data_IF_543920269915
#
_entry.id   IF_543920269915
#
_cell.length_a   1.000
_cell.length_b   1.000
_cell.length_c   1.000
_cell.angle_alpha   90.00
_cell.angle_beta   90.00
_cell.angle_gamma   90.00
#
_symmetry.space_group_name_H-M   'P 1'
#
loop_
_entity.id
_entity.type
_entity.pdbx_description
1 polymer ?
#
# COMPACT_ATOMS: atom_id res chain seq x y z
N UNK A 1 -8.78 -19.24 23.23
CA UNK A 1 -9.78 -19.00 22.55
C UNK A 1 -10.09 -17.70 21.20
N UNK A 2 -11.22 -18.19 20.69
CA UNK A 2 -10.99 -17.15 19.67
C UNK A 2 -10.96 -15.95 19.70
N UNK A 3 -9.88 -15.10 19.48
CA UNK A 3 -9.84 -13.65 19.20
C UNK A 3 -11.60 -12.59 19.51
N UNK A 4 -11.82 -12.20 20.23
CA UNK A 4 -12.44 -11.36 19.79
C UNK A 4 -12.26 -10.52 19.10
N UNK A 5 -12.94 -9.66 17.49
CA UNK A 5 -12.89 -8.77 17.46
C UNK A 5 -13.11 -7.15 17.98
N UNK A 6 -12.14 -5.98 17.63
CA UNK A 6 -12.17 -5.25 18.79
C UNK A 6 -13.87 -4.03 18.19
N UNK A 7 -14.57 -4.24 16.86
CA UNK A 7 -15.67 -3.88 16.36
C UNK A 7 -16.87 -4.32 16.79
N UNK A 8 -16.73 -5.78 17.65
CA UNK A 8 -18.01 -6.19 18.21
C UNK A 8 -17.86 -6.03 19.59
N UNK A 9 -16.80 -5.13 20.65
CA UNK A 9 -16.83 -4.56 21.46
C UNK A 9 -17.18 -3.08 22.05
N UNK A 10 -16.62 -2.71 20.47
CA UNK A 10 -17.44 -0.90 20.53
C UNK A 10 -19.16 -0.04 21.12
N UNK A 11 -18.89 1.16 21.36
CA UNK A 11 -19.75 1.20 21.83
C UNK A 11 -20.65 2.08 21.46
N UNK A 12 -19.99 2.55 20.41
CA UNK A 12 -20.49 3.54 19.38
C UNK A 12 -19.68 2.72 17.96
N UNK A 13 -20.74 3.30 16.39
CA UNK A 13 -20.58 2.67 15.47
C UNK A 13 -21.12 4.20 14.73
N UNK A 14 -20.14 4.31 13.57
CA UNK A 14 -21.18 4.98 12.67
C UNK A 14 -20.52 5.02 11.13
N UNK A 15 -21.60 4.95 9.73
CA UNK A 15 -20.91 5.14 8.92
C UNK A 15 -20.02 6.76 8.99
N UNK A 16 -18.90 6.79 8.22
CA UNK A 16 -18.15 7.84 7.38
C UNK A 16 -18.65 8.11 5.92
N UNK A 17 -18.51 6.98 5.34
CA UNK A 17 -18.79 6.42 3.60
C UNK A 17 -19.36 5.12 3.55
N UNK A 18 -20.23 5.31 2.77
CA UNK A 18 -21.22 4.14 2.13
C UNK A 18 -20.79 3.04 1.49
N UNK A 19 -20.29 2.28 0.95
CA UNK A 19 -20.21 1.09 0.59
C UNK A 19 -20.53 1.51 -1.03
N UNK A 20 -20.16 1.31 -1.87
CA UNK A 20 -20.08 1.97 -3.57
C UNK A 20 -20.12 0.23 -4.64
N UNK A 21 -20.95 0.55 -5.87
CA UNK A 21 -20.72 -0.14 -6.44
C UNK A 21 -18.91 -0.17 -7.83
N UNK A 22 -18.59 -0.87 -8.11
CA UNK A 22 -17.14 -1.01 -8.91
C UNK A 22 -17.36 -1.79 -9.82
N UNK A 23 -16.90 -0.83 -11.30
CA UNK A 23 -16.09 -2.09 -11.88
C UNK A 23 -14.57 -2.22 -12.13
N UNK A 24 -14.18 -3.71 -11.61
CA UNK A 24 -12.76 -3.82 -11.68
C UNK A 24 -12.84 -4.43 -13.66
N UNK A 25 -12.00 -3.48 -13.76
CA UNK A 25 -11.23 -3.61 -15.51
C UNK A 25 -10.05 -4.82 -15.32
N UNK A 26 -10.13 -5.21 -16.49
CA UNK A 26 -8.89 -6.10 -16.82
C UNK A 26 -7.66 -5.96 -16.69
N UNK A 27 -6.88 -6.62 -16.10
CA UNK A 27 -5.15 -6.02 -16.54
C UNK A 27 -5.03 -6.65 -17.94
N UNK A 28 -3.44 -5.80 -18.19
CA UNK A 28 -3.24 -5.74 -19.10
C UNK A 28 -2.37 -7.02 -19.32
N UNK A 29 -1.92 -8.25 -20.34
CA UNK A 29 -1.19 -9.43 -19.54
C UNK A 29 -1.21 -10.09 -21.61
N UNK A 30 0.05 -10.42 -21.58
CA UNK A 30 -0.35 -11.66 -23.05
C UNK A 30 -0.58 -12.78 -22.38
N UNK A 31 -1.54 -13.41 -23.32
CA UNK A 31 -1.99 -14.98 -23.41
C UNK A 31 -0.65 -15.68 -23.21
N UNK A 32 -0.84 -16.66 -21.92
CA UNK A 32 -0.01 -17.64 -21.44
C UNK A 32 0.29 -16.96 -19.83
N UNK A 33 0.13 -15.71 -19.63
CA UNK A 33 1.07 -15.29 -18.38
C UNK A 33 0.34 -15.84 -17.31
N UNK A 34 -1.32 -15.86 -17.10
CA UNK A 34 -1.94 -16.64 -16.18
C UNK A 34 -1.65 -18.27 -15.82
N UNK A 35 -0.99 -18.65 -16.92
CA UNK A 35 -0.86 -19.77 -16.99
C UNK A 35 0.62 -20.30 -16.29
N UNK A 36 1.02 -19.13 -16.20
CA UNK A 36 2.35 -19.36 -15.20
C UNK A 36 2.32 -19.18 -13.80
N UNK A 37 1.12 -18.97 -13.14
CA UNK A 37 0.89 -18.92 -12.05
C UNK A 37 1.00 -20.01 -10.69
N UNK A 38 2.56 -20.15 -10.22
CA UNK A 38 2.35 -21.44 -9.58
C UNK A 38 1.45 -21.49 -8.15
N UNK A 39 1.58 -20.11 -7.77
CA UNK A 39 2.02 -19.94 -6.13
C UNK A 39 0.88 -17.97 -5.90
N UNK A 40 -0.12 -17.96 -4.78
CA UNK A 40 -0.68 -16.36 -4.56
C UNK A 40 -0.25 -16.00 -3.26
N UNK A 41 0.13 -14.55 -3.04
CA UNK A 41 0.13 -14.26 -1.74
C UNK A 41 -0.84 -13.21 -1.24
N UNK A 42 -1.09 -13.40 0.17
CA UNK A 42 -2.57 -12.26 0.44
C UNK A 42 -3.64 -12.61 0.32
N UNK A 43 -3.86 -12.98 -0.73
CA UNK A 43 -5.29 -13.44 -1.09
C UNK A 43 -5.50 -15.33 -1.30
N UNK A 44 -6.70 -15.89 -1.78
CA UNK A 44 -6.58 -17.56 -2.23
C UNK A 44 -6.28 -17.42 -4.32
N UNK A 45 -5.95 -18.28 -4.67
CA UNK A 45 -5.22 -18.20 -6.18
C UNK A 45 -6.47 -17.91 -6.83
N UNK A 46 -7.57 -18.28 -6.97
CA UNK A 46 -8.76 -17.62 -7.41
C UNK A 46 -9.39 -16.37 -7.45
N UNK A 47 -9.18 -15.83 -6.16
CA UNK A 47 -9.25 -14.23 -6.07
C UNK A 47 -8.51 -13.20 -6.73
N UNK A 48 -7.16 -14.16 -7.09
CA UNK A 48 -6.03 -13.23 -7.40
C UNK A 48 -6.42 -13.11 -8.95
N UNK A 49 -6.76 -14.45 -9.56
CA UNK A 49 -6.80 -14.58 -11.02
C UNK A 49 -8.11 -13.76 -11.27
N UNK A 50 -9.05 -14.20 -10.47
CA UNK A 50 -10.21 -13.06 -11.03
C UNK A 50 -10.04 -11.42 -10.21
N UNK A 51 -9.44 -11.18 -10.26
CA UNK A 51 -8.54 -9.67 -10.50
C UNK A 51 -7.80 -9.12 -11.63
N UNK A 52 -7.35 -10.53 -11.58
CA UNK A 52 -6.28 -10.04 -12.29
C UNK A 52 -6.75 -10.22 -14.36
N UNK A 53 -8.39 -10.85 -13.99
CA UNK A 53 -8.57 -11.24 -15.43
C UNK A 53 -10.00 -10.01 -15.63
N UNK A 54 -10.16 -9.51 -14.30
CA UNK A 54 -11.34 -8.54 -14.53
C UNK A 54 -12.42 -8.54 -15.25
N UNK A 55 -13.00 -7.78 -15.38
CA UNK A 55 -14.54 -7.22 -16.00
C UNK A 55 -15.30 -7.71 -15.76
N UNK A 56 -15.30 -7.29 -14.26
CA UNK A 56 -16.76 -7.53 -13.52
C UNK A 56 -16.90 -6.62 -12.17
N UNK A 57 -17.84 -6.56 -11.85
CA UNK A 57 -18.50 -5.29 -10.69
C UNK A 57 -18.56 -6.15 -9.18
N UNK A 58 -18.16 -4.98 -8.07
CA UNK A 58 -18.15 -5.58 -7.26
C UNK A 58 -18.20 -4.60 -6.49
N UNK A 59 -18.66 -5.05 -5.00
CA UNK A 59 -19.19 -3.54 -4.03
C UNK A 59 -17.86 -3.44 -3.43
N UNK A 60 -16.94 -2.39 -2.90
CA UNK A 60 -16.45 -1.91 -2.02
C UNK A 60 -16.79 -1.14 -0.86
N UNK A 61 -16.50 -1.68 -0.03
CA UNK A 61 -17.30 -1.70 1.60
C UNK A 61 -17.00 -0.13 1.81
N UNK A 62 -18.21 -0.50 2.69
CA UNK A 62 -18.35 1.16 3.78
C UNK A 62 -16.79 1.77 4.33
N UNK A 63 -16.43 3.12 4.84
CA UNK A 63 -15.66 3.00 5.63
C UNK A 63 -16.05 3.28 6.87
N UNK A 64 -15.98 2.99 8.27
CA UNK A 64 -16.25 3.02 9.24
C UNK A 64 -15.76 3.67 10.44
N UNK A 65 -16.24 4.01 11.18
CA UNK A 65 -15.77 4.62 12.56
C UNK A 65 -16.39 3.67 14.21
N UNK A 66 -15.73 3.51 15.05
CA UNK A 66 -16.23 2.61 16.01
C UNK A 66 -15.28 3.58 17.21
N UNK A 67 -15.79 3.62 18.11
CA UNK A 67 -15.97 4.29 19.93
C UNK A 67 -15.36 3.02 20.59
N UNK A 68 -14.19 2.97 21.64
CA UNK A 68 -14.25 1.68 22.38
C UNK A 68 -14.05 2.67 23.58
N UNK A 69 -14.56 2.09 24.76
CA UNK A 69 -14.46 2.44 26.07
C UNK A 69 -13.19 1.77 27.11
N UNK A 70 -12.30 2.51 27.83
CA UNK A 70 -11.48 1.52 28.57
C UNK A 70 -10.40 0.75 28.01
N UNK A 71 -9.71 1.37 27.09
CA UNK A 71 -8.73 0.80 26.02
C UNK A 71 -7.59 0.86 26.50
N UNK A 72 -6.29 -0.17 26.85
CA UNK A 72 -5.22 -0.37 27.38
C UNK A 72 -4.37 -1.16 25.60
N UNK A 73 -3.37 0.18 25.42
CA UNK A 73 -2.55 -0.29 24.40
C UNK A 73 -1.67 -0.54 25.06
N UNK A 74 -0.91 -1.75 25.00
CA UNK A 74 0.78 -1.95 25.65
C UNK A 74 1.15 -3.17 24.45
N UNK A 75 2.56 -2.45 24.68
CA UNK A 75 3.22 -3.15 23.23
C UNK A 75 2.74 -3.42 21.85
N UNK A 76 2.17 -2.14 21.26
CA UNK A 76 1.91 -2.40 19.85
C UNK A 76 0.62 -3.61 20.39
N UNK A 77 -0.44 -3.92 21.00
CA UNK A 77 -1.64 -4.19 21.37
C UNK A 77 -2.40 -3.65 22.10
N UNK A 78 -3.44 -3.99 21.13
CA UNK A 78 -4.85 -2.78 22.27
C UNK A 78 -5.83 -4.33 22.72
N UNK A 79 -6.23 -4.03 24.02
CA UNK A 79 -6.93 -4.59 24.85
C UNK A 79 -7.96 -3.60 25.09
N UNK A 80 -9.24 -4.48 24.82
CA UNK A 80 -10.19 -4.19 25.29
C UNK A 80 -11.23 -4.87 26.12
N UNK A 81 -11.86 -5.32 27.23
CA UNK A 81 -12.77 -5.92 27.74
C UNK A 81 -11.86 -7.49 27.32
N UNK A 82 -13.52 -8.26 26.44
CA UNK A 82 -12.85 -9.30 25.79
C UNK A 82 -11.72 -9.81 24.85
N UNK A 83 -11.62 -8.62 23.67
CA UNK A 83 -10.92 -8.60 22.48
C UNK A 83 -9.61 -7.95 22.52
N UNK A 84 -8.80 -8.25 21.24
CA UNK A 84 -7.79 -7.67 21.21
C UNK A 84 -7.63 -7.94 19.87
N UNK A 85 -6.41 -6.72 19.47
CA UNK A 85 -6.01 -6.18 18.49
C UNK A 85 -4.50 -5.67 18.44
N UNK A 86 -3.69 -6.21 17.73
CA UNK A 86 -2.29 -6.63 17.26
C UNK A 86 -2.13 -5.10 16.29
N UNK A 87 -1.79 -4.72 16.14
CA UNK A 87 -1.16 -2.93 15.43
C UNK A 87 0.50 -3.52 14.84
N UNK A 88 1.37 -4.49 15.77
CA UNK A 88 2.63 -4.91 15.50
C UNK A 88 2.86 -5.75 16.52
N UNK A 89 4.13 -6.61 16.17
CA UNK A 89 4.69 -8.12 16.88
C UNK A 89 4.81 -7.24 18.39
N UNK A 90 4.98 -7.80 19.15
CA UNK A 90 5.07 -7.46 20.44
C UNK A 90 6.63 -7.25 20.11
N UNK A 91 7.56 -6.10 20.91
CA UNK A 91 8.82 -5.75 21.42
C UNK A 91 9.90 -6.84 22.65
N UNK A 92 8.56 -6.94 23.33
CA UNK A 92 8.77 -6.67 25.08
C UNK A 92 8.19 -8.04 25.50
N UNK A 93 8.65 -9.16 26.46
CA UNK A 93 7.88 -9.64 27.41
C UNK A 93 7.01 -9.02 28.31
N UNK A 94 6.03 -10.06 28.69
CA UNK A 94 4.99 -9.52 29.01
C UNK A 94 4.87 -9.08 30.91
N UNK A 95 6.42 -8.84 30.99
CA UNK A 95 7.24 -8.75 32.65
C UNK A 95 7.49 -7.19 32.65
N UNK A 96 7.24 -6.59 31.21
CA UNK A 96 7.50 -4.89 31.02
C UNK A 96 6.57 -3.87 31.28
N UNK A 97 5.26 -4.64 31.86
CA UNK A 97 4.26 -3.10 32.71
C UNK A 97 4.32 -2.35 33.07
N UNK A 98 5.01 -1.36 32.04
CA UNK A 98 5.18 0.15 32.56
C UNK A 98 4.45 0.61 33.03
N UNK A 99 4.32 1.24 34.22
CA UNK A 99 2.53 2.48 34.13
C UNK A 99 2.61 3.05 33.29
N UNK A 100 1.29 2.37 32.47
CA UNK A 100 0.62 3.09 31.41
C UNK A 100 0.74 4.89 31.96
N UNK A 101 0.63 5.34 30.63
CA UNK A 101 0.17 6.99 31.04
C UNK A 101 -1.33 6.97 30.47
N UNK A 102 -1.95 7.66 31.39
CA UNK A 102 -3.17 7.94 30.62
C UNK A 102 -3.83 8.81 29.87
N UNK A 103 -4.38 8.51 28.88
CA UNK A 103 -4.75 9.72 27.98
C UNK A 103 -6.83 9.75 27.64
N UNK A 104 -7.26 10.88 28.15
CA UNK A 104 -8.42 11.09 27.73
C UNK A 104 -9.18 10.33 26.51
N UNK A 105 -8.57 10.42 25.55
CA UNK A 105 -9.10 10.16 24.30
C UNK A 105 -7.87 10.28 23.05
N UNK A 106 -8.28 9.21 22.11
CA UNK A 106 -7.05 9.22 20.73
C UNK A 106 -8.05 8.64 19.61
N UNK A 107 -7.63 8.32 18.41
CA UNK A 107 -7.77 8.76 17.42
C UNK A 107 -6.71 7.85 16.55
N UNK A 108 -7.07 6.07 16.45
CA UNK A 108 -6.09 5.87 16.06
C UNK A 108 -6.33 5.05 14.19
N UNK A 109 -5.12 5.49 13.63
CA UNK A 109 -5.23 5.45 12.08
C UNK A 109 -4.55 4.32 11.24
N UNK A 110 -3.99 3.79 12.45
CA UNK A 110 -2.58 2.69 11.86
C UNK A 110 -3.52 1.23 11.58
N UNK A 111 -2.81 0.21 11.03
CA UNK A 111 -3.21 -0.84 11.04
C UNK A 111 -1.99 -2.04 10.88
N UNK A 112 -2.17 -3.14 11.26
CA UNK A 112 -0.65 -4.44 11.39
C UNK A 112 -0.28 -4.18 9.65
N UNK A 113 -0.74 -4.07 8.98
CA UNK A 113 -0.80 -3.89 7.66
C UNK A 113 0.04 -2.94 7.14
N UNK A 114 0.38 -1.91 7.57
CA UNK A 114 0.35 -0.63 7.61
C UNK A 114 1.63 -0.48 8.31
N UNK A 115 1.85 -1.27 9.74
CA UNK A 115 2.94 -0.84 10.65
C UNK A 115 4.02 -2.18 9.76
N UNK A 116 3.48 -3.08 9.41
CA UNK A 116 4.36 -3.76 8.56
C UNK A 116 5.06 -3.73 7.69
N UNK A 117 4.73 -3.68 6.24
CA UNK A 117 4.78 -3.14 5.07
C UNK A 117 4.76 -1.52 4.84
N UNK A 118 5.38 -1.06 3.91
CA UNK A 118 6.00 0.30 3.58
C UNK A 118 4.54 1.01 3.03
N UNK A 119 4.24 0.16 1.70
CA UNK A 119 3.18 -0.01 0.79
C UNK A 119 1.56 0.24 1.85
N UNK A 120 1.90 -0.43 2.70
CA UNK A 120 0.34 -0.40 3.17
C UNK A 120 0.02 1.08 4.26
N UNK A 121 1.45 1.63 4.68
CA UNK A 121 1.31 2.52 5.50
C UNK A 121 1.30 3.85 4.84
N UNK A 122 1.56 3.72 3.59
CA UNK A 122 1.42 4.63 2.34
C UNK A 122 -0.01 4.91 1.85
N UNK A 123 -0.42 3.81 1.40
CA UNK A 123 -1.80 3.75 0.90
C UNK A 123 -3.29 3.35 1.50
N UNK A 124 -2.42 3.10 3.25
CA UNK A 124 -3.60 2.79 3.45
C UNK A 124 -3.69 3.96 4.90
N UNK A 125 -2.90 4.04 5.73
CA UNK A 125 -2.44 4.56 6.94
C UNK A 125 -2.70 5.79 6.83
N UNK A 126 -1.60 6.68 5.90
CA UNK A 126 -1.29 7.90 5.60
C UNK A 126 -2.61 8.70 4.93
N UNK A 127 -3.36 7.86 4.58
CA UNK A 127 -5.20 8.71 3.93
C UNK A 127 -6.07 8.38 5.15
N UNK A 128 -5.87 7.30 6.31
CA UNK A 128 -6.80 6.96 7.51
C UNK A 128 -6.58 8.04 8.36
N UNK A 129 -5.01 8.65 8.41
CA UNK A 129 -5.09 10.26 9.16
C UNK A 129 -5.96 11.15 9.20
N UNK A 130 -6.42 11.50 7.80
CA UNK A 130 -7.76 12.24 8.06
C UNK A 130 -8.83 12.27 8.58
N UNK A 131 -9.05 11.26 8.71
CA UNK A 131 -10.21 10.69 9.75
C UNK A 131 -9.78 10.46 11.01
N UNK A 132 -8.52 10.38 11.28
CA UNK A 132 -8.56 10.37 13.15
C UNK A 132 -8.15 12.05 13.07
N UNK A 133 -7.87 12.60 12.50
CA UNK A 133 -7.73 14.25 12.64
C UNK A 133 -8.91 14.83 12.73
N UNK A 134 -10.16 14.19 11.77
CA UNK A 134 -11.37 14.79 12.42
C UNK A 134 -12.29 14.33 13.45
N UNK A 135 -12.01 13.36 14.14
CA UNK A 135 -12.53 12.81 14.87
C UNK A 135 -12.11 12.58 16.73
N UNK A 136 -10.58 12.82 16.59
CA UNK A 136 -10.12 13.02 17.58
C UNK A 136 -8.24 13.87 17.38
N UNK A 137 -7.75 13.36 18.89
CA UNK A 137 -6.27 13.52 18.82
C UNK A 137 -5.52 12.39 17.90
N UNK A 138 -5.00 12.38 16.68
CA UNK A 138 -4.26 11.11 16.24
C UNK A 138 -3.27 10.38 16.67
N UNK A 139 -3.49 9.19 16.93
CA UNK A 139 -2.56 8.23 18.00
C UNK A 139 -1.91 7.70 16.71
N UNK A 140 -0.11 7.16 17.03
CA UNK A 140 0.06 6.30 16.35
C UNK A 140 1.61 5.28 17.25
N UNK A 141 1.84 4.04 16.95
CA UNK A 141 2.60 3.12 17.74
C UNK A 141 3.72 2.83 16.66
N UNK A 142 3.63 3.68 15.19
CA UNK A 142 4.72 3.28 14.28
C UNK A 142 5.77 4.64 14.80
N UNK A 143 7.14 3.67 14.78
CA UNK A 143 8.54 4.91 14.55
C UNK A 143 8.62 5.33 13.27
N UNK A 144 8.46 6.80 12.69
CA UNK A 144 9.06 7.19 11.95
C UNK A 144 10.04 7.62 11.58
N UNK A 145 11.39 6.89 12.01
CA UNK A 145 12.88 7.42 12.39
C UNK A 145 13.44 6.84 10.71
N UNK A 146 12.99 6.06 9.89
CA UNK A 146 14.17 5.62 8.84
C UNK A 146 13.00 5.76 7.80
N UNK A 147 14.31 6.05 6.77
CA UNK A 147 14.05 5.80 5.39
C UNK A 147 12.68 6.99 4.64
N UNK A 148 12.18 6.81 3.83
CA UNK A 148 11.20 8.23 2.77
C UNK A 148 9.99 8.46 3.98
N UNK A 149 9.41 7.31 5.03
CA UNK A 149 8.52 7.53 5.71
C UNK A 149 8.49 9.25 6.50
N UNK A 150 10.09 9.74 7.04
CA UNK A 150 10.05 10.85 7.76
C UNK A 150 9.01 12.29 6.71
N UNK A 151 9.94 11.96 5.48
CA UNK A 151 9.65 12.96 4.26
C UNK A 151 7.99 13.04 3.68
N UNK A 152 7.35 11.98 3.65
CA UNK A 152 6.37 11.86 3.27
C UNK A 152 5.22 12.18 4.56
N UNK A 153 5.34 11.91 5.66
CA UNK A 153 4.96 12.66 6.92
C UNK A 153 4.99 14.04 6.99
N UNK A 154 5.77 14.38 6.54
CA UNK A 154 5.94 15.99 6.78
C UNK A 154 5.08 16.19 5.47
N UNK A 155 5.30 15.83 4.29
CA UNK A 155 4.23 16.18 2.50
C UNK A 155 2.96 16.06 2.78
N UNK A 156 2.28 14.82 4.11
CA UNK A 156 1.39 14.74 3.95
C UNK A 156 0.76 15.73 5.73
N UNK A 157 1.61 16.10 6.29
CA UNK A 157 1.34 17.10 7.18
C UNK A 157 1.21 15.71 8.35
N UNK A 158 1.32 14.64 8.67
CA UNK A 158 1.07 14.03 10.02
C UNK A 158 1.93 14.07 11.32
N UNK A 159 0.62 14.69 12.21
CA UNK A 159 1.08 15.03 13.42
C UNK A 159 0.62 14.57 14.64
N UNK A 160 0.62 12.80 14.31
CA UNK A 160 0.34 11.81 15.29
C UNK A 160 1.40 11.67 16.04
N UNK A 161 0.58 12.28 17.69
CA UNK A 161 0.94 11.90 18.50
C UNK A 161 1.75 10.18 19.12
N UNK A 162 2.84 10.52 19.07
CA UNK A 162 3.35 9.01 19.53
C UNK A 162 2.99 7.75 21.11
N UNK A 163 2.60 7.05 20.64
CA UNK A 163 2.59 6.06 22.28
C UNK A 163 3.33 4.84 21.92
N UNK A 164 3.56 4.62 23.24
CA UNK A 164 3.69 3.38 23.34
C UNK A 164 2.85 2.23 24.36
N UNK A 165 2.65 2.34 25.35
CA UNK A 165 1.93 1.95 26.31
C UNK A 165 0.72 3.46 27.22
N UNK A 166 -0.29 3.14 26.97
CA UNK A 166 -1.37 4.27 27.18
C UNK A 166 -2.12 3.31 27.56
N UNK A 167 -3.15 3.96 28.60
CA UNK A 167 -4.55 3.50 29.17
C UNK A 167 -5.67 4.96 28.23
N UNK A 168 -6.89 4.66 27.83
CA UNK A 168 -7.22 5.71 27.08
C UNK A 168 -8.79 5.53 27.72
N UNK A 169 -9.65 6.54 28.03
CA UNK A 169 -11.44 6.38 28.43
C UNK A 169 -11.61 6.29 27.11
N UNK A 170 -11.26 7.13 26.51
CA UNK A 170 -12.57 6.19 25.00
C UNK A 170 -10.91 6.45 24.22
N UNK A 171 -11.04 5.48 23.00
CA UNK A 171 -10.70 5.39 21.27
C UNK A 171 -10.94 5.07 20.61
N UNK A 172 -11.13 5.78 19.44
CA UNK A 172 -11.69 6.29 18.11
C UNK A 172 -10.62 5.22 17.15
N UNK A 173 -11.03 4.52 16.29
CA UNK A 173 -10.49 3.25 15.51
C UNK A 173 -11.60 3.39 14.14
N UNK A 174 -11.00 3.28 13.27
CA UNK A 174 -11.42 2.83 11.99
C UNK A 174 -11.64 1.57 10.73
N UNK A 175 -12.63 1.02 10.60
CA UNK A 175 -12.67 -0.02 9.38
C UNK A 175 -12.61 0.74 7.78
N UNK A 176 -11.56 1.04 7.53
CA UNK A 176 -10.93 1.86 5.99
C UNK A 176 -10.02 0.59 5.05
N UNK A 177 -10.54 -0.69 5.19
CA UNK A 177 -9.41 -1.48 4.17
C UNK A 177 -10.09 -1.62 2.78
N UNK A 178 -11.33 -0.84 2.68
CA UNK A 178 -11.94 -1.08 1.24
C UNK A 178 -11.12 -0.10 0.32
N UNK A 179 -11.02 -0.11 -1.05
CA UNK A 179 -10.61 1.17 -1.60
C UNK A 179 -12.13 2.15 -2.25
N UNK A 180 -12.58 2.46 -1.92
CA UNK A 180 -14.24 2.93 -2.18
C UNK A 180 -13.88 4.49 -2.40
N UNK A 181 -14.98 5.49 -2.75
CA UNK A 181 -14.77 6.53 -3.40
C UNK A 181 -14.27 7.57 -2.26
N UNK A 182 -14.30 7.50 -1.03
CA UNK A 182 -14.15 8.09 0.03
C UNK A 182 -12.80 8.43 0.05
N UNK A 183 -11.81 6.78 0.07
CA UNK A 183 -10.84 6.68 0.37
C UNK A 183 -9.57 7.18 -1.64
N UNK A 184 -10.47 7.06 -2.44
CA UNK A 184 -10.35 7.73 -3.69
C UNK A 184 -10.06 9.15 -3.23
N UNK A 185 -11.25 9.72 -2.98
CA UNK A 185 -10.74 11.19 -2.47
C UNK A 185 -10.13 11.73 -1.49
N UNK A 186 -9.32 11.07 -0.40
CA UNK A 186 -8.59 11.34 0.08
C UNK A 186 -6.96 10.83 -0.14
N UNK A 187 -6.48 9.91 -1.54
CA UNK A 187 -5.92 9.48 -1.83
C UNK A 187 -5.20 10.83 -3.16
N UNK A 188 -6.35 11.16 -3.88
CA UNK A 188 -6.39 12.46 -4.84
C UNK A 188 -5.81 13.93 -4.14
N UNK A 189 -6.58 13.78 -2.80
CA UNK A 189 -5.57 15.19 -1.92
C UNK A 189 -3.94 14.50 -1.82
N UNK A 190 -3.59 13.51 -1.16
CA UNK A 190 -2.48 13.34 -1.08
C UNK A 190 -1.68 13.30 -2.24
N UNK A 191 -1.91 12.45 -3.31
CA UNK A 191 -1.30 13.06 -4.64
C UNK A 191 -1.03 14.30 -4.99
N UNK A 192 -1.70 15.73 -4.70
CA UNK A 192 -2.12 16.78 -5.15
C UNK A 192 -0.33 17.78 -4.33
N UNK A 193 -1.05 17.12 -2.80
CA UNK A 193 0.68 17.40 -1.90
C UNK A 193 1.87 16.93 -2.49
N UNK A 194 1.79 15.96 -2.84
CA UNK A 194 3.37 15.29 -3.44
C UNK A 194 3.40 15.78 -4.66
N UNK A 195 2.69 16.55 -5.60
CA UNK A 195 2.99 16.68 -6.80
C UNK A 195 3.55 18.23 -6.87
N UNK A 196 3.08 19.16 -5.54
CA UNK A 196 3.60 20.43 -4.98
C UNK A 196 5.14 20.47 -4.74
N UNK A 197 5.56 19.32 -4.34
CA UNK A 197 7.05 19.39 -4.25
C UNK A 197 7.88 19.20 -4.70
N UNK A 198 7.69 18.60 -6.01
CA UNK A 198 8.48 18.26 -7.64
C UNK A 198 7.68 19.01 -9.03
N UNK A 199 8.58 19.35 -9.30
CA UNK A 199 7.87 19.64 -11.01
C UNK A 199 8.12 18.45 -11.50
N UNK A 200 7.58 17.54 -12.67
CA UNK A 200 7.88 16.69 -13.24
C UNK A 200 7.26 16.81 -14.88
N UNK A 201 7.82 16.67 -16.11
CA UNK A 201 7.68 16.70 -17.09
C UNK A 201 7.20 15.00 -18.16
N UNK A 202 6.26 15.00 -19.01
CA UNK A 202 5.97 14.07 -19.27
C UNK A 202 7.16 13.50 -20.21
N UNK A 203 7.24 11.85 -19.81
CA UNK A 203 7.98 10.98 -20.73
C UNK A 203 7.40 9.61 -20.37
N UNK A 204 8.06 8.88 -21.53
CA UNK A 204 7.50 7.52 -21.66
C UNK A 204 7.78 6.36 -20.76
N UNK A 205 8.20 6.60 -19.62
CA UNK A 205 8.25 5.87 -18.59
C UNK A 205 9.41 5.37 -17.57
N UNK A 206 9.37 5.23 -16.16
CA UNK A 206 10.37 4.88 -15.43
C UNK A 206 10.28 3.29 -15.04
N UNK A 207 11.45 3.12 -14.79
CA UNK A 207 11.84 1.80 -14.01
C UNK A 207 12.33 1.98 -12.49
N UNK A 208 11.77 1.42 -11.56
CA UNK A 208 11.82 1.56 -10.51
C UNK A 208 12.34 0.29 -9.81
N UNK A 209 14.21 0.68 -9.61
CA UNK A 209 14.64 -0.89 -9.30
C UNK A 209 14.50 -1.31 -7.43
N UNK A 210 14.05 -2.47 -7.49
CA UNK A 210 13.90 -3.08 -6.84
C UNK A 210 15.04 -3.82 -5.73
N UNK A 211 16.24 -4.67 -6.51
CA UNK A 211 17.49 -4.98 -5.79
C UNK A 211 16.80 -5.85 -5.33
N UNK A 212 17.99 -5.82 -3.73
CA UNK A 212 17.51 -7.13 -2.88
C UNK A 212 16.87 -6.72 -1.31
N UNK A 213 15.88 -5.07 -1.64
CA UNK A 213 15.56 -4.87 -0.56
C UNK A 213 14.19 -5.44 0.11
N UNK A 214 13.72 -5.78 1.69
CA UNK A 214 12.55 -6.08 1.59
C UNK A 214 12.65 -7.59 1.66
N UNK A 215 11.20 -8.16 1.47
CA UNK A 215 11.30 -10.03 1.19
C UNK A 215 11.52 -9.84 0.45
N UNK A 216 12.48 -11.03 0.27
CA UNK A 216 13.08 -11.89 -1.12
C UNK A 216 12.38 -12.25 -2.38
N UNK A 217 12.39 -11.36 -3.35
CA UNK A 217 11.89 -12.12 -4.76
C UNK A 217 13.10 -11.29 -5.44
N UNK A 218 14.14 -11.58 -5.71
CA UNK A 218 15.25 -11.40 -7.34
C UNK A 218 15.00 -11.44 -8.30
N UNK A 219 14.56 -10.97 -8.72
CA UNK A 219 14.88 -10.46 -10.45
C UNK A 219 16.25 -10.66 -11.35
N UNK A 220 16.83 -11.63 -11.66
CA UNK A 220 18.27 -11.91 -12.14
C UNK A 220 18.55 -10.76 -13.00
N UNK A 221 17.38 -10.72 -14.19
CA UNK A 221 18.22 -9.80 -15.05
C UNK A 221 17.19 -8.32 -14.48
N UNK A 222 16.74 -7.73 -13.78
CA UNK A 222 16.01 -6.49 -13.49
C UNK A 222 16.79 -5.51 -14.31
N UNK A 223 18.82 -5.46 -14.01
CA UNK A 223 19.19 -4.35 -14.06
C UNK A 223 19.14 -4.48 -15.89
N UNK A 224 19.36 -5.55 -16.33
CA UNK A 224 18.98 -5.59 -17.99
C UNK A 224 17.97 -4.97 -18.88
N UNK A 225 17.00 -5.33 -18.13
CA UNK A 225 15.43 -4.91 -18.70
C UNK A 225 15.18 -4.30 -18.40
N UNK A 226 15.69 -3.46 -17.19
CA UNK A 226 15.75 -1.83 -17.11
C UNK A 226 16.71 -0.94 -18.13
N UNK A 227 17.73 -1.52 -18.43
CA UNK A 227 18.58 -0.53 -19.24
C UNK A 227 18.12 -0.80 -21.08
N UNK A 228 17.58 -2.23 -20.93
CA UNK A 228 16.92 -2.09 -22.43
C UNK A 228 16.00 -1.10 -22.79
N UNK A 229 15.27 -1.39 -21.55
CA UNK A 229 13.69 0.04 -21.45
C UNK A 229 13.92 1.00 -21.68
N UNK A 230 15.06 1.14 -20.98
CA UNK A 230 15.82 2.92 -21.03
C UNK A 230 15.83 3.35 -22.74
N UNK A 231 17.33 2.26 -23.11
CA UNK A 231 17.27 2.21 -24.53
C UNK A 231 17.15 2.03 -25.61
N UNK A 232 15.74 1.36 -25.52
CA UNK A 232 14.73 1.71 -26.48
C UNK A 232 14.01 2.07 -26.47
N UNK A 233 13.22 2.50 -25.98
CA UNK A 233 11.91 3.08 -24.88
C UNK A 233 12.07 4.47 -24.51
N UNK A 234 13.45 5.24 -23.78
CA UNK A 234 13.71 6.22 -23.29
C UNK A 234 13.03 6.38 -22.15
N UNK A 235 13.14 5.15 -21.22
CA UNK A 235 12.49 4.76 -19.73
C UNK A 235 13.87 5.50 -18.81
N UNK A 236 13.21 6.16 -17.77
CA UNK A 236 14.21 6.48 -16.54
C UNK A 236 14.47 5.60 -15.79
N UNK A 237 15.91 5.26 -15.55
CA UNK A 237 16.23 4.06 -14.54
C UNK A 237 16.25 4.95 -13.10
N UNK A 238 15.81 4.40 -12.07
CA UNK A 238 15.20 4.64 -10.65
C UNK A 238 15.18 3.75 -9.42
N UNK A 239 16.80 3.92 -8.76
CA UNK A 239 16.43 3.18 -7.29
C UNK A 239 16.11 4.04 -6.14
N UNK A 240 14.35 3.76 -5.81
CA UNK A 240 14.57 4.14 -4.55
C UNK A 240 14.60 3.94 -3.18
N UNK A 241 15.90 3.40 -3.32
CA UNK A 241 16.96 3.33 -1.92
C UNK A 241 17.92 3.75 -1.47
N UNK A 242 18.12 4.78 -2.43
CA UNK A 242 19.11 5.94 -2.66
C UNK A 242 18.71 7.15 -3.00
N UNK A 243 17.32 7.31 -3.73
CA UNK A 243 16.93 8.31 -4.10
C UNK A 243 16.11 9.16 -3.06
N UNK A 244 15.88 10.43 -3.20
CA UNK A 244 15.13 11.22 -2.73
C UNK A 244 13.64 11.18 -2.95
N UNK A 245 12.34 11.68 -1.85
CA UNK A 245 10.92 11.58 -1.94
C UNK A 245 10.86 12.51 -3.13
N UNK A 246 11.34 13.82 -3.55
CA UNK A 246 11.61 14.48 -4.74
C UNK A 246 11.84 14.18 -5.69
N UNK A 247 12.57 13.24 -5.72
CA UNK A 247 13.83 12.67 -7.15
C UNK A 247 12.54 11.67 -7.46
N UNK A 248 12.21 11.19 -6.83
CA UNK A 248 10.91 9.70 -7.11
C UNK A 248 9.93 10.28 -7.69
N UNK A 249 9.55 11.21 -6.82
CA UNK A 249 8.04 12.65 -7.37
C UNK A 249 8.05 13.08 -8.61
N UNK A 250 8.95 13.26 -9.17
CA UNK A 250 9.63 13.75 -10.35
C UNK A 250 9.66 13.09 -11.45
N UNK A 251 10.20 11.70 -11.11
CA UNK A 251 10.29 10.94 -11.68
C UNK A 251 9.15 10.20 -12.38
N UNK A 252 8.19 10.04 -11.49
CA UNK A 252 7.02 9.39 -11.66
C UNK A 252 5.77 9.70 -12.07
N UNK A 253 5.64 11.18 -11.43
CA UNK A 253 4.38 12.18 -11.60
C UNK A 253 4.29 12.26 -13.51
N UNK A 254 5.20 11.95 -14.05
CA UNK A 254 5.28 12.64 -15.38
C UNK A 254 5.40 11.27 -16.54
N UNK A 255 5.80 10.16 -15.85
CA UNK A 255 5.87 8.80 -16.38
C UNK A 255 4.20 8.33 -17.02
N UNK A 256 4.62 7.94 -18.03
CA UNK A 256 3.19 7.26 -18.87
C UNK A 256 3.19 5.78 -18.39
N UNK A 257 4.02 5.44 -17.82
CA UNK A 257 4.56 4.27 -17.46
C UNK A 257 5.43 3.46 -16.54
N UNK A 258 4.96 3.37 -14.73
CA UNK A 258 5.78 3.01 -13.94
C UNK A 258 5.92 1.51 -14.03
N UNK A 259 6.97 1.01 -14.45
CA UNK A 259 7.71 -0.44 -14.37
C UNK A 259 8.73 -0.78 -13.18
N UNK A 260 8.45 -2.35 -12.71
CA UNK A 260 9.70 -2.10 -11.87
C UNK A 260 8.92 -4.23 -11.11
N UNK A 261 9.54 -4.83 -10.26
CA UNK A 261 9.26 -6.22 -9.75
C UNK A 261 8.49 -5.43 -8.93
N UNK A 262 7.07 -6.63 -8.34
CA UNK A 262 6.31 -6.45 -7.36
C UNK A 262 6.89 -6.06 -5.75
N UNK A 263 6.40 -4.70 -5.50
CA UNK A 263 6.59 -4.41 -4.04
C UNK A 263 6.33 -3.60 -3.28
N UNK A 264 6.22 -3.01 -2.29
CA UNK A 264 5.93 -1.73 -1.71
C UNK A 264 6.87 -0.55 -2.26
N UNK A 265 7.79 -0.85 -2.80
CA UNK A 265 8.82 0.68 -3.71
C UNK A 265 7.74 1.14 -5.04
N UNK A 266 7.03 -0.18 -5.76
CA UNK A 266 6.34 0.47 -6.60
C UNK A 266 5.14 1.27 -6.12
N UNK A 267 4.71 1.28 -4.98
CA UNK A 267 3.76 2.44 -4.26
C UNK A 267 4.60 3.76 -4.45
N UNK A 268 5.43 4.04 -4.35
CA UNK A 268 5.89 5.43 -4.57
C UNK A 268 5.33 6.19 -5.82
N UNK A 269 5.76 5.09 -7.23
CA UNK A 269 5.35 5.69 -8.35
C UNK A 269 3.61 5.14 -8.52
N UNK A 270 3.06 4.61 -7.79
CA UNK A 270 1.56 4.28 -8.29
C UNK A 270 0.92 5.37 -7.64
N UNK A 271 1.10 6.19 -6.75
CA UNK A 271 0.64 7.58 -5.97
C UNK A 271 1.13 8.53 -6.75
N UNK A 272 1.52 9.02 -7.29
CA UNK A 272 2.00 10.60 -8.03
C UNK A 272 1.50 9.90 -9.67
N UNK A 273 2.13 8.74 -10.22
CA UNK A 273 1.37 8.46 -11.42
C UNK A 273 0.20 9.60 -12.11
N UNK A 274 -0.14 9.87 -13.16
CA UNK A 274 -0.92 10.12 -14.16
C UNK A 274 -2.24 9.31 -13.64
N UNK A 275 -3.56 9.84 -13.71
CA UNK A 275 -4.41 9.01 -13.94
C UNK A 275 -4.76 7.77 -15.10
N UNK A 276 -4.04 8.12 -16.61
CA UNK A 276 -4.54 7.11 -17.61
C UNK A 276 -2.63 6.30 -17.61
N UNK A 277 -1.94 6.81 -16.62
CA UNK A 277 -1.05 5.67 -17.16
C UNK A 277 -1.12 4.50 -16.45
N UNK A 278 0.28 3.72 -16.82
CA UNK A 278 0.17 2.26 -17.01
C UNK A 278 0.90 1.95 -15.68
N UNK A 279 0.86 1.13 -14.34
CA UNK A 279 1.49 -0.01 -13.77
C UNK A 279 2.26 -1.22 -14.12
N UNK A 280 3.26 -1.55 -15.35
CA UNK A 280 3.86 -2.44 -15.26
C UNK A 280 4.64 -3.67 -14.56
N UNK A 281 3.93 -4.50 -13.60
CA UNK A 281 4.48 -5.07 -12.70
C UNK A 281 5.17 -6.57 -13.31
N UNK A 282 6.55 -6.72 -12.67
CA UNK A 282 7.25 -7.89 -13.32
C UNK A 282 6.76 -8.96 -11.59
N UNK A 283 6.38 -10.35 -12.02
CA UNK A 283 5.81 -10.77 -10.53
C UNK A 283 7.11 -12.52 -11.00
N UNK A 284 7.18 -12.82 -9.51
CA UNK A 284 7.50 -14.07 -9.62
C UNK A 284 6.24 -15.39 -9.75
N UNK A 285 6.27 -15.99 -10.47
CA UNK A 285 5.16 -17.06 -10.85
C UNK A 285 4.98 -17.79 -9.47
N UNK A 286 5.59 -17.88 -8.50
CA UNK A 286 5.20 -18.66 -7.08
C UNK A 286 4.48 -17.91 -6.35
N UNK A 287 4.92 -16.26 -6.57
CA UNK A 287 4.40 -15.24 -5.17
C UNK A 287 3.43 -14.02 -5.95
N UNK A 288 2.37 -14.47 -6.83
CA UNK A 288 1.89 -13.25 -7.45
C UNK A 288 0.81 -12.83 -6.37
N UNK A 289 0.60 -11.75 -6.52
CA UNK A 289 -0.11 -10.75 -5.71
C UNK A 289 -1.02 -9.42 -7.05
N UNK A 290 -2.72 -9.13 -6.20
CA UNK A 290 -3.09 -8.52 -6.83
C UNK A 290 -3.11 -7.15 -6.29
N UNK A 291 -2.74 -7.14 -4.75
CA UNK A 291 -3.00 -5.69 -4.46
C UNK A 291 -2.84 -4.13 -4.67
N UNK A 292 -1.56 -4.39 -6.02
CA UNK A 292 -0.89 -2.86 -6.40
C UNK A 292 -2.28 -3.19 -7.66
N UNK A 293 -2.67 -4.09 -8.25
CA UNK A 293 -3.98 -3.52 -9.06
C UNK A 293 -5.41 -2.74 -8.27
N UNK A 294 -5.48 -3.41 -6.78
CA UNK A 294 -6.36 -2.79 -6.65
C UNK A 294 -6.47 -1.32 -6.19
N UNK A 295 -4.99 -0.95 -6.12
CA UNK A 295 -5.04 0.67 -5.76
C UNK A 295 -4.91 1.09 -7.10
N UNK A 296 -4.60 0.61 -7.94
CA UNK A 296 -4.85 1.38 -9.45
C UNK A 296 -6.40 1.68 -10.09
N UNK A 297 -6.86 0.38 -9.81
CA UNK A 297 -8.35 0.68 -10.19
C UNK A 297 -9.16 1.18 -9.53
N UNK A 298 -8.94 1.76 -7.80
CA UNK A 298 -9.34 3.01 -7.61
C UNK A 298 -8.93 4.27 -8.15
N UNK A 299 -7.80 4.43 -8.41
CA UNK A 299 -6.86 5.61 -9.03
C UNK A 299 -7.18 5.71 -10.32
N UNK A 300 -7.64 4.89 -11.25
CA UNK A 300 -8.07 4.83 -12.68
C UNK A 300 -6.86 4.83 -13.47
N UNK A 301 -6.11 4.43 -12.93
CA UNK A 301 -4.95 3.84 -13.60
C UNK A 301 -4.95 2.57 -14.34
N UNK A 302 -4.21 2.40 -15.49
CA UNK A 302 -3.43 0.82 -15.98
C UNK A 302 -2.84 0.14 -15.18
N UNK A 303 -2.95 -1.35 -15.32
CA UNK A 303 -2.52 -2.22 -14.74
C UNK A 303 -2.33 -3.39 -15.38
N UNK A 304 -0.47 -3.86 -15.46
CA UNK A 304 -0.10 -4.53 -16.94
C UNK A 304 0.89 -5.60 -15.85
N UNK A 305 1.24 -6.97 -16.12
CA UNK A 305 1.53 -7.35 -15.69
C UNK A 305 2.66 -8.13 -16.55
N UNK A 306 3.58 -8.96 -16.07
CA UNK A 306 3.98 -10.09 -16.70
C UNK A 306 4.61 -10.95 -15.39
N UNK A 307 4.90 -12.67 -15.33
CA UNK A 307 4.91 -13.34 -15.16
C UNK A 307 6.25 -14.22 -15.34
N UNK A 308 7.43 -13.93 -14.16
CA UNK A 308 8.31 -14.74 -15.00
C UNK A 308 8.74 -16.30 -14.81
N UNK A 309 10.00 -16.80 -14.85
CA UNK A 309 10.18 -18.17 -14.80
C UNK A 309 11.37 -18.18 -13.46
N UNK A 310 10.77 -19.44 -12.87
CA UNK A 310 12.13 -19.94 -11.55
C UNK A 310 11.64 -19.40 -10.17
N UNK A 311 12.75 -19.49 -9.19
CA UNK A 311 11.87 -19.65 -7.53
C UNK A 311 11.71 -18.13 -7.35
N UNK A 312 11.05 -17.75 -6.62
CA UNK A 312 11.01 -16.11 -5.96
C UNK A 312 12.22 -15.54 -5.08
N UNK A 313 13.64 -15.95 -5.33
CA UNK A 313 14.57 -15.73 -4.80
C UNK A 313 15.70 -15.75 -6.13
N UNK A 314 15.27 -16.24 -7.21
CA UNK A 314 16.14 -16.23 -8.21
C UNK A 314 14.86 -16.62 -9.65
N UNK A 315 14.35 -15.53 -9.87
CA UNK A 315 13.69 -15.93 -11.57
C UNK A 315 14.08 -14.60 -12.22
N UNK A 316 13.62 -14.91 -13.54
CA UNK A 316 13.99 -14.27 -14.58
C UNK A 316 12.68 -14.37 -15.62
N UNK A 317 12.82 -13.02 -16.09
CA UNK A 317 11.73 -12.44 -17.13
C UNK A 317 12.51 -12.48 -18.97
N UNK A 318 11.41 -12.78 -19.91
CA UNK A 318 11.55 -12.61 -21.37
C UNK A 318 11.32 -11.50 -21.54
N UNK A 319 12.66 -10.37 -22.18
CA UNK A 319 12.63 -9.13 -21.93
C UNK A 319 11.57 -8.84 -23.11
N UNK A 320 11.37 -9.84 -24.14
CA UNK A 320 10.41 -9.66 -25.34
C UNK A 320 9.13 -9.49 -24.77
N UNK A 321 8.57 -10.53 -23.37
CA UNK A 321 7.61 -10.37 -22.86
C UNK A 321 7.16 -8.97 -22.09
N UNK A 322 8.16 -8.67 -21.89
CA UNK A 322 7.88 -7.19 -21.16
C UNK A 322 7.77 -6.08 -22.36
N UNK A 323 8.82 -6.17 -23.13
CA UNK A 323 8.43 -5.22 -24.69
C UNK A 323 7.11 -5.15 -24.73
N UNK A 324 6.55 -6.66 -24.98
CA UNK A 324 4.87 -7.01 -25.83
C UNK A 324 4.52 -6.36 -24.70
N UNK A 325 4.22 -6.26 -23.76
CA UNK A 325 3.23 -6.14 -22.67
C UNK A 325 3.36 -4.61 -22.24
N UNK A 326 4.17 -4.12 -22.80
CA UNK A 326 4.34 -2.30 -22.46
C UNK A 326 3.90 -1.79 -24.32
N UNK A 327 3.96 -2.54 -25.05
CA UNK A 327 2.77 -2.60 -26.28
C UNK A 327 1.17 -2.06 -25.96
N UNK A 328 1.00 -2.97 -25.19
CA UNK A 328 -0.51 -2.71 -24.83
C UNK A 328 -1.20 -1.62 -23.56
N UNK A 329 0.04 -0.71 -23.45
CA UNK A 329 -0.49 0.18 -22.27
C UNK A 329 0.25 1.47 -22.68
N UNK A 330 1.44 1.54 -23.63
CA UNK A 330 1.88 2.63 -24.16
C UNK A 330 1.45 3.47 -25.24
#
# INVERSE_FOLDING_TARGET
MPTVDLESVAVERWQIAPSSERHVPAAKFLPGQIEKIVASEFAPMDVVIRALRGDYRTVRGETLGFRLRNVDLVDGVLYCSKATRHLRPRRWNMSAYGKSTDMKTGALYETWLGNRYFGNWLTDDCLSYSLAAEHGEPVSTRDMSHGHETRYAEVFRLQAKRIDSVHFDELIFFRDTDQNDNKKVRAEDARKRLLAIAASVSHPGVFLLRGNTGQSRVLSNERAIAEHLATKHGFRILDPSVSTVEEIVAACAGARVVAGVEGSHLVHGLIVMPPDAALLVIQPPSRVVSALKVITDRQGQNYAFVIGSGGIENFSVDCNDVERTLDLVA
#
